data_IF_590306151844
#
_entry.id   IF_590306151844
#
_cell.length_a   1.000
_cell.length_b   1.000
_cell.length_c   1.000
_cell.angle_alpha   90.00
_cell.angle_beta   90.00
_cell.angle_gamma   90.00
#
_symmetry.space_group_name_H-M   'P 1'
#
loop_
_entity.id
_entity.type
_entity.pdbx_description
1 polymer ?
#
# COMPACT_ATOMS: atom_id res chain seq x y z
N UNK A 1 -20.99 9.22 -11.62
CA UNK A 1 -20.43 8.00 -11.28
C UNK A 1 -20.83 6.84 -11.27
N UNK A 2 -20.00 5.99 -12.15
CA UNK A 2 -20.35 4.38 -11.83
C UNK A 2 -20.28 3.83 -10.82
N UNK A 3 -21.17 2.36 -10.66
CA UNK A 3 -21.27 2.04 -9.12
C UNK A 3 -19.95 1.72 -9.11
N UNK A 4 -19.17 1.12 -9.98
CA UNK A 4 -17.52 0.60 -9.91
C UNK A 4 -16.63 1.63 -9.64
N UNK A 5 -16.84 2.88 -9.86
CA UNK A 5 -16.06 4.05 -9.43
C UNK A 5 -16.50 4.58 -7.77
N UNK A 6 -16.87 4.34 -7.18
CA UNK A 6 -17.77 4.71 -5.86
C UNK A 6 -17.48 3.35 -5.15
N UNK A 7 -17.00 2.41 -5.75
CA UNK A 7 -16.83 1.02 -4.99
C UNK A 7 -14.71 1.28 -4.73
N UNK A 8 -14.32 1.25 -6.19
CA UNK A 8 -12.70 1.59 -6.36
C UNK A 8 -12.23 2.66 -5.41
N UNK A 9 -13.13 4.33 -5.40
CA UNK A 9 -13.24 5.39 -4.87
C UNK A 9 -13.04 4.45 -2.76
N UNK A 10 -14.28 4.06 -2.73
CA UNK A 10 -13.91 3.45 -1.08
C UNK A 10 -12.81 2.70 -0.95
N UNK A 11 -12.32 1.61 -1.60
CA UNK A 11 -11.27 0.71 -1.50
C UNK A 11 -10.07 1.61 -1.54
N UNK A 12 -9.66 2.58 -2.19
CA UNK A 12 -8.48 3.67 -2.35
C UNK A 12 -8.51 4.20 -1.02
N UNK A 13 -9.55 4.76 -0.42
CA UNK A 13 -9.51 5.63 0.86
C UNK A 13 -9.37 4.91 1.87
N UNK A 14 -9.91 3.56 2.18
CA UNK A 14 -9.86 2.80 3.18
C UNK A 14 -8.44 2.24 3.10
N UNK A 15 -7.90 1.40 1.92
CA UNK A 15 -7.12 0.86 1.65
C UNK A 15 -5.36 2.09 2.28
N UNK A 16 -5.78 3.38 1.91
CA UNK A 16 -4.46 4.30 2.33
C UNK A 16 -4.10 4.34 3.91
N UNK A 17 -5.02 4.28 4.57
CA UNK A 17 -4.78 4.26 5.91
C UNK A 17 -3.96 3.32 6.75
N UNK A 18 -3.89 2.06 6.38
CA UNK A 18 -3.24 1.12 7.13
C UNK A 18 -2.21 1.07 6.10
N UNK A 19 -1.85 1.31 4.71
CA UNK A 19 -0.78 1.47 3.77
C UNK A 19 0.38 2.36 4.36
N UNK A 20 -0.03 3.63 4.79
CA UNK A 20 0.92 3.90 5.92
C UNK A 20 1.39 3.62 7.11
N UNK A 21 1.03 2.77 8.54
CA UNK A 21 1.30 2.58 9.51
C UNK A 21 2.25 1.02 8.81
N UNK A 22 1.77 -0.14 7.44
CA UNK A 22 2.14 -0.80 7.30
C UNK A 22 3.45 -0.58 6.42
N UNK A 23 3.61 0.36 5.63
CA UNK A 23 4.61 0.89 4.91
C UNK A 23 5.87 1.11 5.69
N UNK A 24 5.48 2.32 7.22
CA UNK A 24 6.63 3.10 7.90
C UNK A 24 6.91 1.44 8.90
N UNK A 25 6.01 0.82 9.26
CA UNK A 25 6.45 -0.86 10.20
C UNK A 25 7.56 -1.04 8.50
N UNK A 26 7.47 -1.44 7.81
CA UNK A 26 8.39 -1.95 7.25
C UNK A 26 9.56 -1.61 6.78
N UNK A 27 9.31 -0.53 6.52
CA UNK A 27 10.53 0.64 6.62
C UNK A 27 11.84 0.22 7.97
N UNK A 28 10.96 0.64 8.85
CA UNK A 28 11.86 0.77 9.85
C UNK A 28 12.27 -0.62 10.31
N UNK A 29 11.80 -2.37 10.00
CA UNK A 29 12.00 -3.49 10.26
C UNK A 29 13.70 -3.20 9.44
N UNK A 30 13.48 -2.81 8.04
CA UNK A 30 14.66 -3.14 6.71
C UNK A 30 16.10 -2.53 7.26
N UNK A 31 15.33 -0.67 7.77
CA UNK A 31 16.72 -0.14 8.68
C UNK A 31 17.05 -1.14 10.44
N UNK A 32 17.00 -1.09 10.97
CA UNK A 32 16.83 -2.32 11.92
C UNK A 32 17.74 -3.19 11.36
N UNK A 33 17.29 -4.09 10.45
CA UNK A 33 18.05 -5.59 10.14
C UNK A 33 19.78 -4.94 9.56
N UNK A 34 19.70 -3.99 8.74
CA UNK A 34 20.88 -3.22 7.98
C UNK A 34 21.74 -2.42 9.01
N UNK A 35 21.36 -2.52 10.31
CA UNK A 35 21.76 -1.38 11.35
C UNK A 35 21.22 0.21 11.49
N UNK A 36 21.14 0.39 10.36
CA UNK A 36 21.34 2.19 9.95
C UNK A 36 20.49 2.99 10.65
N UNK A 37 20.89 3.91 10.19
CA UNK A 37 20.01 5.15 11.52
C UNK A 37 20.08 4.92 13.34
N UNK A 38 20.77 4.03 13.66
CA UNK A 38 20.29 3.61 14.77
C UNK A 38 19.20 2.90 15.61
N UNK A 39 18.40 2.13 14.22
CA UNK A 39 17.37 1.32 14.25
C UNK A 39 17.56 0.05 14.87
N UNK A 40 18.91 -0.29 14.80
CA UNK A 40 19.89 -1.82 15.52
C UNK A 40 19.85 -1.51 17.07
N UNK A 41 18.82 -0.73 17.60
CA UNK A 41 18.63 -0.55 19.18
C UNK A 41 17.71 -0.93 18.85
N UNK A 42 16.52 -0.88 18.15
CA UNK A 42 15.08 -0.89 18.22
C UNK A 42 14.69 -2.66 18.37
N UNK A 43 15.41 -3.36 17.55
CA UNK A 43 15.01 -5.06 17.43
C UNK A 43 15.88 -5.39 16.86
N UNK A 44 16.76 -6.88 17.32
CA UNK A 44 17.58 -7.58 16.95
C UNK A 44 17.33 -7.76 15.61
N UNK A 45 18.70 -8.12 15.02
CA UNK A 45 18.53 -8.60 13.68
C UNK A 45 18.11 -9.54 13.05
N UNK A 46 17.40 -10.48 13.89
CA UNK A 46 16.40 -12.07 13.87
C UNK A 46 15.40 -11.85 14.06
N UNK A 47 14.90 -10.90 14.87
CA UNK A 47 13.39 -9.99 15.18
C UNK A 47 12.83 -9.29 13.78
N UNK A 48 13.70 -8.44 13.51
CA UNK A 48 13.86 -7.28 12.62
C UNK A 48 13.02 -8.49 11.15
N UNK A 49 14.01 -9.06 10.55
CA UNK A 49 13.90 -10.22 9.89
C UNK A 49 12.67 -10.69 9.58
N UNK A 50 12.21 -11.63 10.81
CA UNK A 50 10.83 -12.05 11.05
C UNK A 50 9.81 -11.16 10.92
N UNK A 51 9.95 -9.96 11.44
CA UNK A 51 8.80 -9.06 11.15
C UNK A 51 8.85 -8.63 10.01
N UNK A 52 10.18 -8.18 9.17
CA UNK A 52 10.09 -7.66 8.11
C UNK A 52 9.57 -8.93 6.69
N UNK A 53 10.05 -10.33 6.99
CA UNK A 53 9.19 -10.87 6.02
C UNK A 53 7.84 -10.83 6.10
N UNK A 54 7.33 -11.15 7.15
CA UNK A 54 5.75 -11.10 8.00
C UNK A 54 4.83 -9.67 7.01
N UNK A 55 6.07 -8.37 6.95
CA UNK A 55 5.14 -7.38 6.18
C UNK A 55 4.73 -7.46 4.83
N UNK A 56 5.91 -8.62 4.22
CA UNK A 56 5.78 -8.58 2.47
C UNK A 56 4.47 -8.65 2.18
N UNK A 57 4.09 -9.66 1.96
CA UNK A 57 2.60 -10.41 1.98
C UNK A 57 1.78 -9.28 1.98
N UNK A 58 1.25 -8.76 3.53
CA UNK A 58 0.22 -7.69 3.51
C UNK A 58 0.68 -6.33 2.78
N UNK A 59 1.79 -6.19 2.59
CA UNK A 59 2.52 -5.09 1.89
C UNK A 59 1.99 -4.78 0.98
N UNK A 60 2.53 -5.89 0.20
CA UNK A 60 1.87 -6.27 -1.30
C UNK A 60 0.87 -6.03 -1.91
N UNK A 61 -0.17 -6.79 -0.75
CA UNK A 61 -1.66 -7.02 -1.09
C UNK A 61 -2.31 -5.48 -1.00
N UNK A 62 -1.58 -4.79 -0.05
CA UNK A 62 -2.37 -3.27 0.43
C UNK A 62 -2.21 -2.50 -0.73
N UNK A 63 -0.46 -2.43 -1.10
CA UNK A 63 -0.16 -1.88 -2.46
C UNK A 63 -1.11 -1.92 -3.71
N UNK A 64 -1.18 -3.26 -4.11
CA UNK A 64 -2.02 -4.06 -5.03
C UNK A 64 -3.80 -3.21 -5.24
N UNK A 65 -3.90 -3.57 -3.88
CA UNK A 65 -5.32 -3.11 -3.27
C UNK A 65 -5.65 -1.26 -3.59
N UNK A 66 -4.63 -0.64 -3.61
CA UNK A 66 -4.40 0.79 -3.58
C UNK A 66 -3.90 1.19 -4.87
N UNK A 67 -3.14 0.70 -5.27
CA UNK A 67 -2.41 1.37 -6.45
C UNK A 67 -3.32 0.90 -8.15
N UNK A 68 -3.86 -0.20 -8.33
CA UNK A 68 -4.49 -0.66 -9.23
C UNK A 68 -6.00 0.36 -9.41
N UNK A 69 -6.37 0.33 -8.16
CA UNK A 69 -7.65 1.31 -8.21
C UNK A 69 -7.45 2.63 -8.90
N UNK A 70 -6.54 3.04 -7.92
CA UNK A 70 -6.09 4.33 -7.52
C UNK A 70 -5.50 5.00 -9.54
N UNK A 71 -4.95 4.30 -9.67
CA UNK A 71 -4.51 4.02 -11.35
C UNK A 71 -5.25 3.74 -12.46
N UNK A 72 -6.38 3.41 -12.03
CA UNK A 72 -7.50 3.33 -12.83
C UNK A 72 -8.76 4.23 -12.81
N UNK A 73 -8.73 5.04 -11.91
CA UNK A 73 -9.22 6.10 -11.74
C UNK A 73 -8.59 7.44 -11.92
N UNK A 74 -7.45 7.65 -12.21
CA UNK A 74 -6.82 8.65 -12.77
C UNK A 74 -6.65 8.12 -14.17
N UNK A 75 -6.72 7.56 -15.13
CA UNK A 75 -6.61 7.27 -16.03
C UNK A 75 -8.28 7.46 -16.49
N UNK A 76 -9.21 7.44 -15.95
CA UNK A 76 -10.66 7.74 -16.28
C UNK A 76 -10.32 9.47 -16.19
N UNK A 77 -10.27 9.45 -14.94
CA UNK A 77 -9.63 11.57 -14.85
C UNK A 77 -9.37 11.87 -15.88
N UNK A 78 -7.90 11.48 -16.41
CA UNK A 78 -7.41 12.16 -17.55
C UNK A 78 -7.98 12.20 -18.68
N UNK A 79 -9.24 10.81 -19.10
CA UNK A 79 -9.52 10.85 -20.47
C UNK A 79 -9.41 9.95 -20.90
N UNK A 80 -8.15 9.05 -20.71
CA UNK A 80 -7.67 8.00 -21.14
C UNK A 80 -8.37 7.04 -21.17
N UNK A 81 -9.33 6.41 -20.19
CA UNK A 81 -10.38 5.94 -20.27
C UNK A 81 -12.08 6.52 -20.39
N UNK A 82 -12.20 6.20 -21.84
CA UNK A 82 -14.11 6.62 -21.85
C UNK A 82 -15.14 6.03 -20.40
N UNK A 83 -15.57 6.70 -20.25
CA UNK A 83 -16.59 6.16 -19.24
C UNK A 83 -17.75 5.22 -19.74
N UNK A 84 -18.02 4.06 -19.40
CA UNK A 84 -18.90 3.29 -19.86
C UNK A 84 -20.13 3.77 -19.42
N UNK A 85 -21.05 4.66 -20.16
CA UNK A 85 -22.30 4.71 -19.94
C UNK A 85 -23.22 2.67 -20.07
N UNK A 86 -23.59 2.77 -18.96
CA UNK A 86 -24.83 1.62 -18.91
C UNK A 86 -25.92 2.68 -19.21
N UNK A 87 -26.59 1.95 -20.58
CA UNK A 87 -27.78 2.66 -21.13
C UNK A 87 -28.88 2.23 -20.34
#
# INVERSE_FOLDING_TARGET
MSKLNFILLKIVRWSGWPLLPLLAAFLVTGYAMTGQAGFSRLLDEKTALTFHRLLHLPLLVLVLAHSVPAVYLAFQRWGWIKHREVP
#
